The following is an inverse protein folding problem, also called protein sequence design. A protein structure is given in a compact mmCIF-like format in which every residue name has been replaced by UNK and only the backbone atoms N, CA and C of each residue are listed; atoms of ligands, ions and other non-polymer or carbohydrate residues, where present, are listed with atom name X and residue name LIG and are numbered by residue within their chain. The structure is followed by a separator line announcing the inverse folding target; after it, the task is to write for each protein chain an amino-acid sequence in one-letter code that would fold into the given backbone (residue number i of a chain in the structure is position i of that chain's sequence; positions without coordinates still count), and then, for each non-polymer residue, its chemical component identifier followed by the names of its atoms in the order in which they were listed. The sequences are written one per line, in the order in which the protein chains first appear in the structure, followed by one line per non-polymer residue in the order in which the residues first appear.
data_IF_362566841668
#
_entry.id   IF_362566841668
#
_cell.length_a   1.000
_cell.length_b   1.000
_cell.length_c   1.000
_cell.angle_alpha   90.00
_cell.angle_beta   90.00
_cell.angle_gamma   90.00
#
_symmetry.space_group_name_H-M   'P 1'
#
loop_
_entity.id
_entity.type
_entity.pdbx_description
1 polymer ?
#
# COMPACT_ATOMS: atom_id res chain seq x y z
N UNK A 1 43.00 -9.24 -4.97
CA UNK A 1 42.60 -8.81 -3.71
C UNK A 1 41.52 -7.67 -4.44
N UNK A 2 40.70 -7.92 -4.59
CA UNK A 2 39.68 -6.90 -5.03
C UNK A 2 38.82 -5.90 -4.22
N UNK A 3 38.83 -4.58 -4.31
CA UNK A 3 38.26 -4.04 -3.04
C UNK A 3 36.81 -3.48 -2.41
N UNK A 4 36.18 -4.01 -1.35
CA UNK A 4 34.80 -4.22 -1.81
C UNK A 4 34.18 -2.80 -2.33
N UNK A 5 32.90 -2.93 -3.31
CA UNK A 5 32.58 -1.84 -4.09
C UNK A 5 31.85 -1.09 -2.73
N UNK A 6 31.94 0.17 -2.78
CA UNK A 6 31.19 0.70 -2.08
C UNK A 6 30.04 0.61 -2.34
N UNK A 7 29.45 0.49 -0.97
CA UNK A 7 27.79 0.56 -0.79
C UNK A 7 27.21 2.01 -1.38
N UNK A 8 26.66 1.32 -2.13
CA UNK A 8 25.31 2.39 -3.12
C UNK A 8 24.55 3.39 -2.19
N UNK A 9 25.35 4.72 -2.55
CA UNK A 9 24.24 6.09 -1.06
C UNK A 9 22.56 5.32 -1.26
N UNK A 10 22.32 4.46 -0.14
CA UNK A 10 20.77 3.52 0.26
C UNK A 10 20.12 4.78 0.67
N UNK A 11 20.95 6.43 0.57
CA UNK A 11 19.68 7.31 2.16
C UNK A 11 19.07 8.00 1.28
N UNK A 12 17.79 8.36 1.69
CA UNK A 12 16.76 9.76 0.82
C UNK A 12 17.90 10.39 1.82
N UNK A 13 17.79 11.52 1.92
CA UNK A 13 18.48 12.59 2.87
C UNK A 13 17.44 12.86 4.44
N UNK A 14 18.02 12.74 5.05
CA UNK A 14 16.53 12.68 6.53
C UNK A 14 15.83 14.25 6.68
N UNK A 15 16.56 15.04 5.80
CA UNK A 15 15.41 16.11 6.01
C UNK A 15 14.35 16.10 5.18
N UNK A 16 14.31 15.16 4.01
CA UNK A 16 13.21 15.12 3.08
C UNK A 16 12.37 13.62 4.10
N UNK A 17 12.81 13.16 4.50
CA UNK A 17 12.20 12.07 5.86
C UNK A 17 10.99 12.55 6.73
N UNK A 18 11.65 13.90 7.24
CA UNK A 18 10.87 14.64 8.04
C UNK A 18 9.76 15.55 7.33
N UNK A 19 9.85 15.55 6.40
CA UNK A 19 9.13 16.31 5.68
C UNK A 19 7.85 15.68 5.24
N UNK A 20 8.24 14.04 5.24
CA UNK A 20 6.87 13.41 4.37
C UNK A 20 5.81 13.26 5.53
N UNK A 21 6.54 13.02 7.03
CA UNK A 21 5.92 12.87 7.96
C UNK A 21 4.82 13.99 8.64
N UNK A 22 5.71 15.59 8.06
CA UNK A 22 5.27 16.93 8.29
C UNK A 22 3.91 16.96 7.22
N UNK A 23 4.32 16.34 6.05
CA UNK A 23 2.88 16.29 5.04
C UNK A 23 1.84 15.69 5.53
N UNK A 24 2.34 14.40 5.69
CA UNK A 24 1.00 14.21 6.22
C UNK A 24 0.33 14.26 7.26
N UNK A 25 0.80 15.14 8.59
CA UNK A 25 -0.07 15.17 9.70
C UNK A 25 -0.59 16.68 9.16
N UNK A 26 -0.43 17.32 8.20
CA UNK A 26 -0.90 18.91 7.17
C UNK A 26 -2.24 18.38 6.55
N UNK A 27 -2.47 17.30 6.06
CA UNK A 27 -3.66 16.53 5.43
C UNK A 27 -4.95 16.92 5.87
N UNK A 28 -6.05 17.14 5.07
CA UNK A 28 -7.14 16.94 5.19
C UNK A 28 -7.47 16.04 5.29
N UNK A 29 -7.21 15.37 6.91
CA UNK A 29 -7.40 13.57 7.04
C UNK A 29 -9.10 13.85 7.47
N UNK A 30 -10.68 14.45 7.14
CA UNK A 30 -11.30 14.50 7.11
C UNK A 30 -11.96 14.29 5.88
N UNK A 31 -11.12 14.75 4.79
CA UNK A 31 -11.55 15.00 2.97
C UNK A 31 -10.85 13.32 2.75
N UNK A 32 -10.23 12.97 3.46
CA UNK A 32 -9.18 11.47 2.74
C UNK A 32 -9.85 10.40 3.61
N UNK A 33 -10.41 10.65 4.86
CA UNK A 33 -11.64 9.99 5.62
C UNK A 33 -13.06 10.00 4.64
N UNK A 34 -13.59 10.86 4.57
CA UNK A 34 -15.05 10.95 3.95
C UNK A 34 -15.04 10.25 2.11
N UNK A 35 -13.21 10.02 1.68
CA UNK A 35 -13.36 9.63 0.45
C UNK A 35 -13.27 8.08 0.12
N UNK A 36 -12.66 7.88 1.57
CA UNK A 36 -12.57 6.27 2.07
C UNK A 36 -14.02 5.83 2.40
N UNK A 37 -14.85 6.37 3.31
CA UNK A 37 -16.19 6.39 3.53
C UNK A 37 -17.39 5.81 2.38
N UNK A 38 -16.68 6.97 1.30
CA UNK A 38 -17.84 6.97 0.14
C UNK A 38 -17.33 6.16 -0.75
N UNK A 39 -16.28 5.71 -1.14
CA UNK A 39 -15.92 5.31 -2.46
C UNK A 39 -14.60 4.07 -2.28
N UNK A 40 -13.92 3.85 -0.54
CA UNK A 40 -13.62 2.53 -0.31
C UNK A 40 -11.96 3.30 -0.86
N UNK A 41 -11.53 4.41 -1.23
CA UNK A 41 -10.41 4.51 -1.31
C UNK A 41 -10.04 6.12 -1.60
N UNK A 42 -8.86 6.52 -1.32
CA UNK A 42 -8.55 8.00 -1.34
C UNK A 42 -7.69 8.46 -2.04
N UNK A 43 -7.26 9.44 -2.72
CA UNK A 43 -5.79 9.67 -3.26
C UNK A 43 -5.54 11.08 -2.42
N UNK A 44 -3.74 10.93 -2.72
CA UNK A 44 -3.30 11.85 -1.68
C UNK A 44 -1.96 12.44 -3.27
N UNK A 45 -2.41 13.27 -3.61
CA UNK A 45 -1.32 13.75 -5.01
C UNK A 45 -0.08 14.19 -4.40
N UNK A 46 0.97 13.72 -5.22
CA UNK A 46 2.26 14.10 -4.90
C UNK A 46 3.05 13.97 -3.51
N UNK A 47 2.66 12.97 -2.84
CA UNK A 47 3.48 12.28 -1.84
C UNK A 47 4.96 12.62 -1.56
N UNK A 48 5.11 11.34 -2.60
CA UNK A 48 6.36 11.52 -3.10
C UNK A 48 7.10 12.56 -4.00
N UNK A 49 8.14 12.94 -3.96
CA UNK A 49 8.59 13.76 -5.02
C UNK A 49 9.36 12.79 -6.35
N UNK A 50 9.39 13.71 -7.15
CA UNK A 50 9.87 12.64 -8.72
C UNK A 50 11.17 11.92 -8.09
N UNK A 51 11.98 12.94 -7.46
CA UNK A 51 13.53 12.34 -7.21
C UNK A 51 13.41 11.15 -6.12
N UNK A 52 12.42 11.39 -5.01
CA UNK A 52 12.11 10.22 -4.31
C UNK A 52 11.65 8.77 -5.00
N UNK A 53 10.73 9.13 -6.26
CA UNK A 53 10.51 8.19 -6.52
C UNK A 53 11.43 7.28 -7.38
N UNK A 54 12.14 8.03 -8.08
CA UNK A 54 13.29 7.51 -9.15
C UNK A 54 14.16 6.67 -7.82
N UNK A 55 14.76 6.95 -6.77
CA UNK A 55 15.47 6.85 -5.74
C UNK A 55 15.01 5.39 -5.65
N UNK A 56 13.65 4.72 -4.89
CA UNK A 56 12.75 3.87 -4.27
C UNK A 56 12.58 3.13 -5.79
N UNK A 57 12.20 3.65 -6.65
CA UNK A 57 12.56 2.58 -8.24
C UNK A 57 13.53 1.77 -8.06
N UNK A 58 14.72 2.37 -7.69
CA UNK A 58 16.23 1.85 -8.19
C UNK A 58 16.67 0.66 -7.40
N UNK A 59 16.10 0.62 -5.78
CA UNK A 59 16.05 0.18 -4.81
C UNK A 59 15.74 -1.31 -5.70
N UNK A 60 14.85 -1.62 -6.49
CA UNK A 60 14.17 -2.90 -6.90
C UNK A 60 15.57 -3.66 -7.28
N UNK A 61 16.59 -3.09 -7.95
CA UNK A 61 18.01 -4.29 -8.39
C UNK A 61 18.81 -4.14 -7.49
N UNK A 62 18.56 -3.74 -6.01
CA UNK A 62 19.35 -4.40 -4.90
C UNK A 62 18.98 -5.07 -4.27
N UNK A 63 18.87 -6.51 -4.30
CA UNK A 63 18.54 -7.96 -3.65
C UNK A 63 19.02 -7.40 -2.06
N UNK A 64 19.62 -7.17 -1.62
CA UNK A 64 20.14 -7.21 -0.22
C UNK A 64 19.47 -6.46 0.63
N UNK A 65 18.25 -5.65 -0.14
CA UNK A 65 16.89 -5.15 0.73
C UNK A 65 15.80 -5.65 0.78
N UNK A 66 15.82 -6.80 -0.01
CA UNK A 66 14.87 -7.66 0.20
C UNK A 66 14.62 -9.20 0.58
N UNK A 67 13.72 -9.68 1.59
CA UNK A 67 13.84 -10.79 2.40
C UNK A 67 13.11 -12.07 1.53
N UNK A 68 12.20 -11.24 0.50
CA UNK A 68 11.58 -12.46 -0.50
C UNK A 68 11.51 -11.50 -1.51
N UNK A 69 11.62 -12.37 -2.46
CA UNK A 69 10.83 -12.44 -4.25
C UNK A 69 9.47 -13.13 -4.16
N UNK A 70 8.57 -12.78 -4.69
CA UNK A 70 7.17 -13.18 -5.25
C UNK A 70 7.21 -13.40 -6.80
N UNK A 71 7.15 -14.21 -7.56
CA UNK A 71 7.24 -14.43 -9.08
C UNK A 71 5.48 -14.71 -9.51
N UNK A 72 4.60 -13.47 -9.80
CA UNK A 72 3.17 -13.31 -9.37
C UNK A 72 2.25 -14.79 -9.87
N UNK A 73 2.65 -14.72 -11.45
CA UNK A 73 2.28 -16.17 -12.11
C UNK A 73 2.36 -17.49 -11.71
N UNK A 74 3.46 -17.72 -10.78
CA UNK A 74 3.49 -18.72 -10.00
C UNK A 74 2.46 -19.64 -8.81
N UNK A 75 1.63 -18.09 -8.42
CA UNK A 75 0.66 -18.11 -8.11
C UNK A 75 -0.93 -17.87 -7.99
N UNK A 76 -0.95 -17.67 -9.45
CA UNK A 76 -2.51 -16.95 -10.31
C UNK A 76 -2.16 -15.92 -9.85
N UNK A 77 -1.87 -15.08 -9.47
CA UNK A 77 -1.83 -13.46 -8.82
C UNK A 77 -1.24 -12.55 -10.30
N UNK A 78 -1.59 -12.95 -11.08
CA UNK A 78 -1.58 -12.27 -12.65
C UNK A 78 0.03 -12.37 -13.34
N UNK A 79 0.78 -11.40 -14.17
CA UNK A 79 1.89 -11.28 -14.01
C UNK A 79 2.62 -10.58 -14.23
N UNK A 80 4.15 -10.60 -13.39
CA UNK A 80 4.41 -9.49 -12.97
C UNK A 80 5.46 -10.05 -11.43
N UNK A 81 5.78 -8.99 -10.65
CA UNK A 81 6.64 -9.80 -9.51
C UNK A 81 7.43 -8.83 -8.54
N UNK A 82 6.80 -8.83 -7.15
CA UNK A 82 7.32 -8.08 -6.32
C UNK A 82 8.01 -8.66 -5.16
N UNK A 83 8.52 -7.88 -4.27
CA UNK A 83 9.65 -8.43 -2.84
C UNK A 83 9.62 -7.21 -2.38
N UNK A 84 9.33 -8.47 -0.97
CA UNK A 84 9.05 -7.90 0.60
C UNK A 84 10.83 -7.19 0.99
N UNK A 85 10.63 -6.11 1.73
CA UNK A 85 11.71 -5.80 2.20
C UNK A 85 12.28 -6.75 3.48
N UNK A 86 13.75 -6.57 3.60
CA UNK A 86 13.95 -7.20 5.05
C UNK A 86 13.72 -6.70 6.13
N UNK A 87 13.99 -6.51 7.60
CA UNK A 87 14.38 -5.85 8.29
C UNK A 87 15.80 -5.95 8.76
N UNK A 88 16.00 -4.69 8.80
CA UNK A 88 15.40 -3.40 9.10
C UNK A 88 14.73 -2.66 7.91
N UNK A 89 13.91 -2.49 7.79
CA UNK A 89 13.17 -0.89 6.81
C UNK A 89 14.32 -0.26 6.35
N UNK A 90 14.27 -0.02 4.90
CA UNK A 90 14.39 1.21 4.52
C UNK A 90 14.11 2.95 5.24
N UNK A 91 14.94 3.94 5.57
CA UNK A 91 14.08 4.97 6.66
C UNK A 91 13.10 5.29 6.03
N UNK A 92 13.17 5.92 4.73
CA UNK A 92 11.49 6.19 4.45
C UNK A 92 10.19 5.25 4.12
N UNK A 93 10.53 3.74 4.06
CA UNK A 93 9.69 2.93 4.24
C UNK A 93 8.98 3.00 5.34
N UNK A 94 9.86 3.13 6.72
CA UNK A 94 9.78 2.83 8.23
C UNK A 94 8.85 4.34 8.20
N UNK A 95 9.30 5.63 8.15
CA UNK A 95 8.48 6.76 8.40
C UNK A 95 7.27 6.97 7.55
N UNK A 96 7.08 6.28 6.71
CA UNK A 96 5.79 6.15 5.98
C UNK A 96 4.93 5.14 6.42
N UNK A 97 5.47 4.33 7.13
CA UNK A 97 4.24 3.34 7.87
C UNK A 97 4.08 4.07 9.26
N UNK A 98 5.01 4.86 9.78
CA UNK A 98 4.86 5.42 11.54
C UNK A 98 3.87 6.31 10.91
N UNK A 99 4.21 7.43 10.39
CA UNK A 99 3.52 8.76 10.08
C UNK A 99 2.33 8.33 9.23
N UNK A 100 1.81 7.38 8.51
CA UNK A 100 0.23 7.08 8.26
C UNK A 100 -0.76 6.15 8.96
N UNK A 101 -0.18 5.33 9.72
CA UNK A 101 -0.64 4.95 10.85
C UNK A 101 -1.92 4.79 11.66
N UNK A 102 -1.45 6.43 12.44
CA UNK A 102 -2.17 7.22 13.81
C UNK A 102 -2.97 7.96 13.10
N UNK A 103 -3.12 8.46 11.77
CA UNK A 103 -4.00 8.55 10.73
C UNK A 103 -5.29 7.48 10.64
N UNK A 104 -4.70 6.52 10.38
CA UNK A 104 -5.44 5.56 9.76
C UNK A 104 -5.97 5.00 10.76
N UNK A 105 -5.63 4.90 11.89
CA UNK A 105 -6.23 3.89 12.98
C UNK A 105 -7.44 4.65 13.35
N UNK A 106 -7.75 5.75 13.63
CA UNK A 106 -9.13 6.70 14.04
C UNK A 106 -10.47 5.31 12.88
N UNK A 107 -9.63 6.11 11.82
CA UNK A 107 -10.59 5.75 10.57
C UNK A 107 -11.46 4.68 10.32
N UNK A 108 -10.38 3.29 10.55
CA UNK A 108 -9.79 1.61 10.59
C UNK A 108 -10.97 1.40 12.22
N UNK A 109 -10.83 2.19 13.13
CA UNK A 109 -12.10 1.66 14.10
C UNK A 109 -13.41 2.32 14.09
N UNK A 110 -13.90 3.52 13.67
CA UNK A 110 -15.05 3.57 13.45
C UNK A 110 -15.50 3.08 12.17
N UNK A 111 -14.97 2.65 11.44
CA UNK A 111 -15.08 1.51 10.36
C UNK A 111 -15.92 0.06 11.38
N UNK A 112 -15.08 -0.44 12.15
CA UNK A 112 -15.20 -1.27 13.08
C UNK A 112 -16.13 -1.20 13.86
N UNK A 113 -16.24 0.23 14.00
CA UNK A 113 -17.60 0.38 15.15
C UNK A 113 -19.15 0.35 14.13
N UNK A 114 -18.83 1.12 12.81
CA UNK A 114 -20.09 0.83 12.09
C UNK A 114 -20.51 -0.62 12.25
N UNK A 115 -19.59 -1.49 11.39
CA UNK A 115 -19.38 -3.17 11.24
C UNK A 115 -19.94 -3.74 12.35
N UNK A 116 -20.11 -3.30 14.01
CA UNK A 116 -19.68 -3.72 15.07
C UNK A 116 -18.88 -5.29 14.88
N UNK A 117 -17.68 -5.08 14.68
CA UNK A 117 -16.45 -5.42 14.89
C UNK A 117 -15.83 -5.24 15.61
N UNK A 118 -15.75 -6.14 16.82
CA UNK A 118 -15.15 -5.66 18.40
C UNK A 118 -13.71 -5.72 18.12
N UNK A 119 -12.62 -6.02 16.95
CA UNK A 119 -11.13 -5.66 16.66
C UNK A 119 -11.16 -3.81 17.13
N UNK A 120 -9.90 -3.67 17.73
CA UNK A 120 -9.97 -2.20 17.93
C UNK A 120 -8.02 -1.63 17.57
N UNK A 121 -7.89 -1.28 16.98
CA UNK A 121 -6.25 -0.80 16.64
C UNK A 121 -5.67 0.28 17.57
N UNK A 122 -4.93 -0.47 18.29
CA UNK A 122 -4.48 1.12 19.02
C UNK A 122 -4.00 2.59 18.47
N UNK A 123 -3.48 3.33 19.21
CA UNK A 123 -2.81 4.89 18.59
C UNK A 123 -1.63 4.58 17.89
N UNK A 124 -0.75 4.00 18.33
CA UNK A 124 0.52 3.67 17.78
C UNK A 124 0.68 2.87 17.19
N UNK A 125 1.35 2.75 15.90
CA UNK A 125 2.14 2.08 15.11
C UNK A 125 2.59 0.53 15.81
N UNK A 126 3.81 1.01 16.59
CA UNK A 126 4.82 0.26 17.16
C UNK A 126 3.55 -0.98 18.19
N UNK A 127 3.06 -0.42 18.63
CA UNK A 127 2.02 -1.53 19.53
C UNK A 127 0.77 -2.49 18.89
N UNK A 128 0.49 -1.63 17.80
CA UNK A 128 0.04 -2.93 16.67
C UNK A 128 1.06 -3.86 16.17
N UNK A 129 2.22 -3.53 15.95
CA UNK A 129 3.23 -4.72 15.59
C UNK A 129 3.85 -5.12 16.73
N UNK A 130 3.86 -5.18 18.08
CA UNK A 130 3.82 -5.55 19.11
C UNK A 130 2.29 -6.68 19.13
N UNK A 131 1.19 -6.51 19.20
CA UNK A 131 0.20 -7.38 18.60
C UNK A 131 0.55 -8.17 17.75
N UNK A 132 0.85 -8.14 16.53
CA UNK A 132 1.23 -8.87 15.49
C UNK A 132 2.60 -9.68 15.78
N UNK A 133 3.27 -9.55 16.66
CA UNK A 133 4.61 -10.19 17.25
C UNK A 133 3.84 -11.59 17.87
N UNK A 134 3.54 -10.60 18.95
CA UNK A 134 2.71 -11.90 19.67
C UNK A 134 2.28 -12.99 18.60
N UNK A 135 1.23 -12.47 18.09
CA UNK A 135 0.73 -13.30 17.71
C UNK A 135 1.43 -14.33 16.45
N UNK A 136 2.70 -14.26 16.55
CA UNK A 136 3.77 -15.10 15.44
C UNK A 136 4.08 -14.62 14.43
N UNK A 137 3.57 -13.25 14.11
CA UNK A 137 3.86 -12.37 12.86
C UNK A 137 4.58 -11.47 12.93
N UNK A 138 6.14 -11.71 12.90
CA UNK A 138 7.18 -10.69 12.96
C UNK A 138 7.96 -10.50 11.16
N UNK A 139 7.38 -10.63 10.28
CA UNK A 139 8.17 -10.53 8.98
C UNK A 139 7.17 -9.15 8.54
N UNK A 140 8.65 -8.23 8.26
CA UNK A 140 7.29 -6.61 7.78
C UNK A 140 6.83 -6.81 6.42
N UNK A 141 6.08 -6.40 6.22
CA UNK A 141 5.05 -6.67 5.23
C UNK A 141 5.37 -5.63 3.70
N UNK A 142 5.89 -4.07 4.25
CA UNK A 142 6.17 -3.68 2.91
C UNK A 142 6.71 -4.22 2.07
N UNK A 143 6.44 -3.77 0.65
CA UNK A 143 6.68 -4.20 -0.59
C UNK A 143 7.12 -3.06 -2.07
N UNK A 144 8.08 -3.51 -2.53
CA UNK A 144 8.49 -2.85 -4.20
C UNK A 144 7.77 -3.73 -5.27
N UNK A 145 6.40 -3.35 -5.60
CA UNK A 145 6.02 -4.03 -7.39
C UNK A 145 7.04 -3.52 -8.37
N UNK A 146 7.21 -4.20 -9.41
CA UNK A 146 7.61 -4.55 -10.51
C UNK A 146 6.81 -5.39 -11.80
N UNK A 147 6.42 -4.37 -12.99
CA UNK A 147 5.83 -4.74 -13.94
C UNK A 147 5.93 -4.22 -15.42
N UNK A 148 6.30 -5.49 -16.08
CA UNK A 148 6.73 -5.30 -17.76
C UNK A 148 5.43 -4.75 -18.36
N UNK A 149 5.76 -4.97 -19.77
CA UNK A 149 4.79 -5.22 -20.77
C UNK A 149 4.14 -6.42 -20.67
N UNK A 150 2.81 -6.38 -20.88
CA UNK A 150 2.17 -6.95 -20.67
C UNK A 150 1.51 -8.06 -19.34
N UNK A 151 2.16 -7.35 -18.44
CA UNK A 151 1.82 -7.77 -16.90
C UNK A 151 1.08 -7.25 -16.28
N UNK A 152 -0.05 -7.92 -15.43
CA UNK A 152 -0.86 -7.13 -14.51
C UNK A 152 -1.17 -8.38 -13.30
N UNK A 153 -1.64 -7.29 -12.11
CA UNK A 153 -2.50 -7.96 -11.10
C UNK A 153 -3.39 -8.60 -10.84
N UNK A 154 -3.93 -9.64 -10.52
CA UNK A 154 -5.16 -10.12 -10.46
C UNK A 154 -6.15 -9.30 -9.43
N UNK A 155 -7.59 -9.27 -9.15
CA UNK A 155 -8.34 -9.09 -8.56
C UNK A 155 -8.18 -9.41 -7.26
N UNK A 156 -7.19 -9.09 -5.97
CA UNK A 156 -7.34 -9.93 -4.42
C UNK A 156 -7.22 -9.09 -3.68
N UNK A 157 -7.41 -9.16 -2.18
CA UNK A 157 -7.03 -8.78 -0.95
C UNK A 157 -6.16 -9.47 0.04
N UNK A 158 -5.59 -8.53 0.59
CA UNK A 158 -4.53 -8.48 1.37
C UNK A 158 -4.65 -9.41 2.89
N UNK A 159 -4.81 -10.28 2.79
CA UNK A 159 -5.77 -10.84 3.79
C UNK A 159 -4.11 -11.96 4.31
N UNK A 160 -3.75 -11.79 5.17
CA UNK A 160 -2.35 -13.18 5.80
C UNK A 160 -2.15 -12.74 7.01
N UNK A 161 -2.71 -13.95 7.42
CA UNK A 161 -2.12 -13.77 8.90
C UNK A 161 -3.59 -13.63 10.54
N UNK A 162 -3.27 -13.23 11.57
CA UNK A 162 -4.21 -13.24 12.54
C UNK A 162 -4.56 -11.72 12.72
N UNK A 163 -3.58 -10.63 12.69
CA UNK A 163 -3.64 -9.33 12.77
C UNK A 163 -3.49 -8.37 11.60
N UNK A 164 -4.88 -8.48 11.27
CA UNK A 164 -4.83 -7.64 9.85
C UNK A 164 -5.02 -6.26 10.13
N UNK A 165 -4.77 -5.48 9.30
CA UNK A 165 -4.87 -3.67 8.96
C UNK A 165 -6.21 -3.85 8.19
N UNK A 166 -7.00 -2.73 8.42
CA UNK A 166 -8.56 -2.98 7.13
C UNK A 166 -8.03 -1.92 5.87
N UNK A 167 -7.06 -1.17 5.94
CA UNK A 167 -6.53 -0.04 5.04
C UNK A 167 -4.90 -0.53 5.00
N UNK A 168 -4.81 0.39 3.72
CA UNK A 168 -3.14 -0.02 3.00
C UNK A 168 -2.88 1.03 2.66
N UNK A 169 -1.62 0.84 1.66
CA UNK A 169 -1.30 2.30 1.01
C UNK A 169 -0.54 1.87 -0.42
N UNK A 170 -0.69 2.01 -1.39
CA UNK A 170 0.24 1.74 -2.79
C UNK A 170 0.37 4.01 -2.80
N UNK A 171 2.03 3.62 -3.46
CA UNK A 171 2.52 5.06 -4.09
C UNK A 171 3.31 3.94 -5.39
N UNK A 172 2.55 5.09 -6.36
CA UNK A 172 3.31 4.91 -7.49
C UNK A 172 4.20 5.87 -8.19
N UNK A 173 5.49 4.50 -8.83
CA UNK A 173 6.60 5.44 -8.71
C UNK A 173 7.07 5.55 -10.13
N UNK A 174 6.35 5.01 -11.34
CA UNK A 174 6.63 5.51 -12.59
C UNK A 174 5.56 6.29 -12.69
N UNK A 175 5.78 7.36 -13.98
CA UNK A 175 4.99 8.05 -14.80
C UNK A 175 4.67 7.57 -15.58
N UNK A 176 3.36 7.71 -15.36
CA UNK A 176 2.47 7.26 -16.82
C UNK A 176 2.41 7.76 -18.28
N UNK A 177 2.27 7.69 -19.04
CA UNK A 177 2.48 8.28 -20.25
C UNK A 177 3.89 8.62 -20.94
N UNK A 178 4.73 8.16 -20.01
CA UNK A 178 6.43 8.45 -19.73
C UNK A 178 6.59 7.03 -19.52
N UNK A 179 7.24 6.86 -18.64
CA UNK A 179 7.42 5.07 -18.19
C UNK A 179 6.53 3.87 -18.69
N UNK A 180 5.66 3.65 -18.92
CA UNK A 180 4.27 3.01 -18.89
C UNK A 180 3.17 3.48 -19.60
N UNK A 181 2.29 2.54 -20.48
CA UNK A 181 0.78 3.23 -20.57
C UNK A 181 -0.06 1.78 -20.06
N UNK A 182 -0.94 1.78 -20.20
CA UNK A 182 -1.98 0.87 -19.27
C UNK A 182 -1.73 1.14 -18.00
N UNK A 183 -1.82 -0.15 -17.22
CA UNK A 183 -1.33 -0.30 -15.66
C UNK A 183 -1.93 0.72 -14.61
N UNK A 184 -3.42 0.83 -14.91
CA UNK A 184 -4.12 1.64 -13.99
C UNK A 184 -4.59 0.35 -12.52
N UNK A 185 -4.30 1.22 -11.58
CA UNK A 185 -4.79 0.71 -10.38
C UNK A 185 -6.38 0.98 -9.99
N UNK A 186 -6.47 -0.62 -10.31
CA UNK A 186 -8.19 -1.05 -10.01
C UNK A 186 -8.50 -1.29 -8.77
N UNK A 187 -9.44 -0.95 -8.02
CA UNK A 187 -10.57 -1.22 -7.03
C UNK A 187 -11.85 -1.71 -7.96
N UNK A 188 -12.13 -2.99 -6.68
CA UNK A 188 -13.81 -3.15 -7.10
C UNK A 188 -14.23 -3.12 -6.05
N UNK A 189 -15.92 -2.99 -6.17
CA UNK A 189 -16.69 -3.47 -5.09
C UNK A 189 -17.70 -4.08 -5.47
N UNK A 190 -17.97 -4.87 -4.53
CA UNK A 190 -18.98 -6.11 -5.07
C UNK A 190 -20.36 -5.65 -3.79
N UNK A 191 -21.41 -5.42 -4.08
CA UNK A 191 -22.66 -5.16 -3.21
C UNK A 191 -23.50 -6.59 -3.20
N UNK A 192 -23.71 -7.47 -2.29
CA UNK A 192 -24.66 -8.17 -1.95
C UNK A 192 -25.59 -7.89 -3.65
N UNK A 193 -25.45 -9.25 -3.49
CA UNK A 193 -26.76 -9.31 -5.31
C UNK A 193 -26.49 -8.39 -6.41
N UNK A 194 -25.62 -7.75 -6.09
CA UNK A 194 -25.67 -6.31 -7.41
C UNK A 194 -24.07 -6.62 -8.46
N UNK A 195 -24.23 -6.76 -9.54
CA UNK A 195 -23.03 -6.49 -10.39
C UNK A 195 -21.89 -5.98 -9.44
N UNK A 196 -20.38 -6.31 -9.22
CA UNK A 196 -19.14 -5.43 -8.91
C UNK A 196 -19.08 -4.10 -9.98
N UNK A 197 -18.72 -2.97 -9.03
CA UNK A 197 -18.79 -1.76 -9.74
C UNK A 197 -17.30 -1.49 -9.71
N UNK A 198 -16.65 -1.79 -11.27
CA UNK A 198 -14.89 -1.41 -11.19
C UNK A 198 -14.81 0.12 -10.94
N UNK A 199 -13.53 0.36 -10.34
CA UNK A 199 -13.07 2.02 -10.26
C UNK A 199 -11.58 2.11 -10.83
N UNK A 200 -11.57 2.91 -11.52
CA UNK A 200 -9.93 3.19 -12.00
C UNK A 200 -9.40 4.64 -10.98
N UNK A 201 -8.24 4.33 -10.53
CA UNK A 201 -7.73 5.16 -9.46
C UNK A 201 -6.27 6.22 -10.50
N UNK A 202 -6.65 7.19 -11.16
CA UNK A 202 -6.06 7.63 -12.18
C UNK A 202 -4.36 8.24 -11.23
N UNK A 203 -3.56 7.47 -10.79
CA UNK A 203 -2.79 8.10 -10.36
C UNK A 203 -1.53 8.84 -11.32
N UNK A 204 -0.61 9.58 -10.98
CA UNK A 204 0.43 10.31 -11.21
C UNK A 204 1.43 9.71 -10.56
N UNK A 205 2.49 9.95 -11.19
CA UNK A 205 3.82 9.88 -10.37
C UNK A 205 4.34 10.55 -9.06
N UNK A 206 4.69 9.74 -7.92
CA UNK A 206 4.42 9.96 -6.74
C UNK A 206 2.90 9.75 -5.81
N UNK A 207 1.99 9.86 -6.32
CA UNK A 207 0.84 10.29 -5.85
C UNK A 207 1.01 8.30 -5.10
N UNK A 208 -0.36 8.71 -3.71
CA UNK A 208 -0.64 7.53 -3.03
C UNK A 208 -1.88 7.18 -3.03
N UNK A 209 -2.40 6.12 -3.41
CA UNK A 209 -3.86 5.53 -2.65
C UNK A 209 -4.00 4.79 -1.54
N UNK A 210 -4.67 5.16 -0.68
CA UNK A 210 -5.07 4.78 0.82
C UNK A 210 -6.46 4.09 0.07
N UNK A 211 -6.06 2.80 0.43
CA UNK A 211 -7.28 1.74 0.29
C UNK A 211 -7.91 0.96 1.07
N UNK A 212 -9.25 0.56 1.21
CA UNK A 212 -9.74 -0.80 1.79
C UNK A 212 -9.68 -2.44 1.59
N UNK A 213 -8.53 -2.60 2.47
CA UNK A 213 -8.45 -4.05 1.87
C UNK A 213 -9.11 -4.84 1.79
N UNK A 214 -10.13 -5.13 2.26
CA UNK A 214 -11.14 -5.86 2.20
C UNK A 214 -13.16 -5.86 2.44
N UNK A 215 -13.13 -4.87 3.54
CA UNK A 215 -14.46 -4.63 3.54
C UNK A 215 -14.03 -3.00 4.06
N UNK A 216 -15.40 -2.38 3.76
CA UNK A 216 -15.76 -0.79 4.34
C UNK A 216 -17.38 -1.17 4.70
N UNK A 217 -17.62 -0.32 5.36
CA UNK A 217 -19.23 0.04 6.31
C UNK A 217 -19.48 0.99 4.67
N UNK A 218 -21.08 0.23 4.12
CA UNK A 218 -21.94 1.60 3.66
C UNK A 218 -23.28 1.49 4.23
N UNK A 219 -23.70 2.82 4.46
CA UNK A 219 -25.09 2.77 4.83
C UNK A 219 -26.25 2.58 4.18
N UNK A 220 -26.80 1.76 5.08
CA UNK A 220 -27.95 1.28 4.37
C UNK A 220 -29.61 1.43 5.41
N UNK A 221 -30.66 1.26 4.45
CA UNK A 221 -32.16 1.36 5.45
C UNK A 221 -31.64 0.62 7.13
N UNK A 222 -31.17 0.06 7.24
CA UNK A 222 -31.19 -1.19 8.65
C UNK A 222 -29.85 -0.59 9.30
N UNK A 223 -29.05 0.08 9.13
CA UNK A 223 -27.53 0.62 8.93
C UNK A 223 -26.45 0.04 8.70
N UNK A 224 -25.05 0.07 8.96
CA UNK A 224 -24.34 0.15 8.31
C UNK A 224 -23.91 -1.59 7.97
N UNK A 225 -24.06 -1.86 6.34
CA UNK A 225 -24.02 -3.37 6.18
C UNK A 225 -22.00 -2.92 5.20
N UNK A 226 -21.55 -4.38 5.04
CA UNK A 226 -20.17 -4.51 4.38
C UNK A 226 -20.35 -4.77 3.12
N UNK A 227 -19.74 -4.22 2.62
CA UNK A 227 -19.43 -3.76 0.65
C UNK A 227 -17.93 -5.06 0.87
N UNK A 228 -17.86 -6.02 -0.37
CA UNK A 228 -16.42 -6.43 -0.49
C UNK A 228 -15.32 -5.38 -1.28
N UNK A 229 -14.61 -4.99 -1.35
CA UNK A 229 -13.65 -4.56 -1.97
C UNK A 229 -12.19 -5.75 -2.32
N UNK A 230 -11.95 -5.30 -3.82
CA UNK A 230 -10.75 -6.06 -4.21
C UNK A 230 -9.79 -5.65 -5.04
N UNK A 231 -8.60 -5.50 -5.13
CA UNK A 231 -7.71 -3.94 -5.32
C UNK A 231 -6.73 -5.30 -6.81
N UNK A 232 -6.21 -4.89 -7.52
CA UNK A 232 -5.46 -4.87 -8.60
C UNK A 232 -5.07 -3.56 -9.72
N UNK A 233 -4.49 -4.34 -10.79
CA UNK A 233 -3.50 -3.79 -11.35
C UNK A 233 -4.19 -4.35 -13.17
N UNK A 234 -4.32 -3.15 -13.61
CA UNK A 234 -5.00 -3.28 -14.84
C UNK A 234 -3.41 -3.95 -15.50
N UNK A 235 -3.93 -4.65 -17.02
CA UNK A 235 -2.70 -4.49 -18.41
C UNK A 235 -1.95 -3.46 -18.13
N UNK A 236 -0.45 -3.85 -18.18
CA UNK A 236 0.48 -3.26 -18.54
C UNK A 236 0.55 -3.20 -19.68
N UNK A 237 0.18 -2.16 -21.08
CA UNK A 237 0.51 -1.97 -22.52
C UNK A 237 1.90 -2.07 -22.72
N UNK A 238 2.53 -1.11 -22.33
CA UNK A 238 4.35 -0.92 -22.49
C UNK A 238 4.74 -0.40 -21.53
N UNK A 239 6.12 -0.22 -21.77
CA UNK A 239 7.32 -0.09 -20.56
C UNK A 239 7.30 -0.64 -19.33
N UNK A 240 7.42 0.41 -18.09
CA UNK A 240 8.09 -0.79 -16.94
C UNK A 240 7.21 0.57 -15.39
N UNK A 241 6.47 -0.27 -15.16
CA UNK A 241 5.83 0.28 -13.48
C UNK A 241 5.66 -0.15 -12.16
N UNK A 242 6.47 0.03 -11.18
CA UNK A 242 7.21 0.61 -10.23
C UNK A 242 5.80 1.45 -9.19
N UNK A 243 5.63 0.44 -8.54
CA UNK A 243 4.78 0.43 -6.89
C UNK A 243 5.28 0.55 -5.99
N UNK A 244 5.25 1.00 -4.71
CA UNK A 244 5.68 0.93 -3.58
C UNK A 244 4.63 0.07 -2.24
N UNK A 245 4.38 -0.59 -2.04
CA UNK A 245 3.40 -1.02 -1.06
C UNK A 245 3.79 -0.61 0.60
N UNK A 246 3.02 0.10 0.98
CA UNK A 246 3.00 0.39 2.60
C UNK A 246 2.11 -0.44 3.05
N UNK A 247 2.43 -1.24 4.29
CA UNK A 247 1.43 -2.69 4.76
C UNK A 247 1.99 -1.99 6.52
N UNK A 248 0.79 -2.10 6.95
CA UNK A 248 0.92 -1.73 8.67
C UNK A 248 0.85 -2.98 9.56
N UNK A 249 0.59 -4.34 9.38
CA UNK A 249 0.36 -5.25 10.00
C UNK A 249 1.72 -6.21 9.35
N UNK A 250 2.25 -6.66 10.46
CA UNK A 250 3.45 -7.65 9.86
C UNK A 250 2.93 -9.25 9.27
N UNK A 251 3.73 -10.17 8.79
CA UNK A 251 3.16 -11.47 8.47
C UNK A 251 4.13 -12.59 9.30
N UNK A 252 3.49 -13.65 9.62
CA UNK A 252 4.06 -14.39 9.88
C UNK A 252 5.38 -14.95 8.62
#
# INVERSE_FOLDING_TARGET
MEAPEAAADRSVPRSADRGIAERLRTLDWRRIGQDLDDQGNAVIEGLLAPSQCQLVSRWYTDDALFRSRVVMSRHGFGRGEYKYFSDPLPPLVSTLRAAFYPQLAPLANLWNERLRVAVRYPSEHRQFLARCHEAGQTRPTPLLLAYGAGDYNCLHQDLYGECIFPLQVAILLSQPGKDFTGGEFIITEQRPRMQSRPEVVPLLQGDAVVFAVHHRPVSGGRGAYRVNHRHGVSRVRSGRRHTLGVIFHDAR
#
